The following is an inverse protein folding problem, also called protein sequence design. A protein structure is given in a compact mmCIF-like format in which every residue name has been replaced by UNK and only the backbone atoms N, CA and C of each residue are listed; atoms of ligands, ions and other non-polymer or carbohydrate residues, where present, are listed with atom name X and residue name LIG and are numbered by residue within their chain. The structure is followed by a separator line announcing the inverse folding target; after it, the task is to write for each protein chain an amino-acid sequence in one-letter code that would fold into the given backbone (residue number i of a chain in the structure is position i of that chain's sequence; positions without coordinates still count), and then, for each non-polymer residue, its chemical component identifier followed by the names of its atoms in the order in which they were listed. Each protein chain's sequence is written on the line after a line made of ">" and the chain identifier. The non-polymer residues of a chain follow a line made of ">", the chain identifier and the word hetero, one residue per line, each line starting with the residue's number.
data_IF_268089521834
#
_entry.id   IF_268089521834
#
_cell.length_a   1.000
_cell.length_b   1.000
_cell.length_c   1.000
_cell.angle_alpha   90.00
_cell.angle_beta   90.00
_cell.angle_gamma   90.00
#
_symmetry.space_group_name_H-M   'P 1'
#
loop_
_entity.id
_entity.type
_entity.pdbx_description
1 polymer ?
#
# COMPACT_ATOMS: atom_id res chain seq x y z
N UNK A 1 22.82 -18.25 63.53
CA UNK A 1 22.70 -18.37 61.85
C UNK A 1 22.24 -16.89 61.17
N UNK A 2 22.83 -16.29 60.80
CA UNK A 2 22.43 -15.19 60.28
C UNK A 2 21.76 -15.33 58.43
N UNK A 3 20.54 -14.24 58.70
CA UNK A 3 20.20 -13.74 57.53
C UNK A 3 20.85 -13.49 56.63
N UNK A 4 20.96 -14.05 55.50
CA UNK A 4 21.43 -13.09 53.75
C UNK A 4 19.94 -13.46 52.71
N UNK A 5 18.71 -12.76 53.16
CA UNK A 5 18.52 -12.91 51.70
C UNK A 5 17.24 -12.19 52.07
N UNK A 6 17.79 -10.88 51.34
CA UNK A 6 16.57 -10.25 50.42
C UNK A 6 17.22 -9.30 49.42
N UNK A 7 18.40 -9.28 49.33
CA UNK A 7 19.41 -8.41 48.49
C UNK A 7 19.16 -8.28 46.72
N UNK A 8 18.82 -10.32 46.45
CA UNK A 8 19.39 -10.82 45.22
C UNK A 8 17.64 -10.76 44.04
N UNK A 9 16.92 -10.06 44.68
CA UNK A 9 15.52 -10.11 44.12
C UNK A 9 15.34 -8.37 43.36
N UNK A 10 16.06 -7.20 43.95
CA UNK A 10 16.03 -5.75 43.54
C UNK A 10 16.86 -5.48 42.22
N UNK A 11 17.42 -6.70 41.45
CA UNK A 11 18.71 -6.25 41.07
C UNK A 11 18.01 -6.85 39.65
N UNK A 12 17.19 -7.63 39.45
CA UNK A 12 16.36 -8.42 38.44
C UNK A 12 14.97 -7.54 37.63
N UNK A 13 14.87 -6.74 38.38
CA UNK A 13 13.73 -6.03 37.51
C UNK A 13 14.01 -4.71 37.37
N UNK A 14 15.29 -4.59 36.81
CA UNK A 14 16.12 -3.39 36.37
C UNK A 14 16.47 -3.70 34.91
N UNK A 15 16.87 -4.66 33.98
CA UNK A 15 17.33 -5.24 33.02
C UNK A 15 16.06 -5.56 32.23
N UNK A 16 14.68 -5.34 32.35
CA UNK A 16 13.65 -5.56 31.16
C UNK A 16 13.00 -3.83 30.43
N UNK A 17 13.83 -2.54 30.75
CA UNK A 17 13.42 -1.48 30.13
C UNK A 17 14.29 -0.95 29.22
N UNK A 18 14.75 -1.84 28.46
CA UNK A 18 14.83 -1.13 27.00
C UNK A 18 14.05 -0.22 26.20
N UNK A 19 13.21 0.47 26.93
CA UNK A 19 12.84 1.40 26.16
C UNK A 19 13.80 1.90 25.15
N UNK A 20 13.38 1.67 23.71
CA UNK A 20 13.45 2.38 22.55
C UNK A 20 12.66 3.28 22.35
N UNK A 21 13.91 4.52 22.71
CA UNK A 21 13.71 6.07 23.19
C UNK A 21 13.18 6.92 21.52
N UNK A 22 12.48 5.99 20.17
CA UNK A 22 11.64 7.14 19.30
C UNK A 22 11.27 8.40 20.00
N UNK A 23 11.52 9.12 19.08
CA UNK A 23 11.24 10.34 19.34
C UNK A 23 9.64 10.34 19.76
N UNK A 24 8.75 11.64 20.00
CA UNK A 24 7.79 11.63 20.10
C UNK A 24 7.26 12.35 18.64
N UNK A 25 6.06 12.21 18.22
CA UNK A 25 5.39 13.28 17.22
C UNK A 25 4.57 14.12 17.82
N UNK A 26 4.76 15.15 18.04
CA UNK A 26 3.73 16.10 18.03
C UNK A 26 2.65 16.93 16.75
N UNK A 27 1.57 17.57 17.23
CA UNK A 27 1.06 18.42 16.07
C UNK A 27 1.76 19.86 15.78
N UNK A 28 1.77 19.98 14.48
CA UNK A 28 2.47 21.13 13.76
C UNK A 28 1.52 22.16 13.17
N UNK A 29 0.49 21.00 12.76
CA UNK A 29 -0.88 21.86 11.85
C UNK A 29 -2.09 20.92 11.54
N UNK A 30 -3.22 21.30 12.00
CA UNK A 30 -3.69 20.86 10.92
C UNK A 30 -5.20 21.42 10.31
N UNK A 31 -6.09 21.04 9.90
CA UNK A 31 -7.22 21.82 9.24
C UNK A 31 -8.19 20.68 8.94
N UNK A 32 -9.11 21.16 8.62
CA UNK A 32 -10.83 20.24 8.35
C UNK A 32 -10.79 19.86 6.97
N UNK A 33 -10.86 18.34 6.82
CA UNK A 33 -11.25 17.60 5.62
C UNK A 33 -12.48 16.59 5.67
N UNK A 34 -13.40 16.38 4.72
CA UNK A 34 -13.96 15.35 4.56
C UNK A 34 -13.55 13.70 5.04
N UNK A 35 -14.49 12.85 5.72
CA UNK A 35 -14.06 12.01 6.38
C UNK A 35 -13.98 10.99 4.92
N UNK A 36 -13.13 10.27 4.67
CA UNK A 36 -12.76 9.19 3.49
C UNK A 36 -12.89 8.07 3.70
N UNK A 37 -13.03 7.15 2.33
CA UNK A 37 -12.55 5.71 2.88
C UNK A 37 -11.34 5.36 2.42
N UNK A 38 -10.92 6.21 1.70
CA UNK A 38 -9.05 5.86 1.36
C UNK A 38 -8.55 7.20 0.79
N UNK A 39 -6.93 6.99 1.01
CA UNK A 39 -6.87 8.29 0.77
C UNK A 39 -4.90 8.15 0.00
N UNK A 40 -4.69 9.06 -0.22
CA UNK A 40 -3.11 9.41 -0.08
C UNK A 40 -2.76 11.25 -0.61
N UNK A 41 -1.26 11.01 -0.32
CA UNK A 41 -0.47 12.21 -0.37
C UNK A 41 0.11 12.21 -1.73
N UNK A 42 0.11 13.14 -2.33
CA UNK A 42 1.26 13.14 -3.52
C UNK A 42 1.76 14.87 -3.77
N UNK A 43 3.15 14.66 -3.59
CA UNK A 43 3.73 16.10 -3.42
C UNK A 43 2.96 16.57 -2.24
N UNK A 44 2.52 17.87 -2.49
CA UNK A 44 1.80 18.99 -1.80
C UNK A 44 0.03 18.80 -1.92
N UNK A 45 -0.31 17.61 -2.20
CA UNK A 45 -2.18 17.05 -2.47
C UNK A 45 -2.11 16.26 -1.64
N UNK A 46 -3.17 16.15 -0.84
CA UNK A 46 -4.39 15.44 -0.04
C UNK A 46 -5.22 15.10 -0.95
N UNK A 47 -5.21 13.69 -1.79
CA UNK A 47 -6.49 12.79 -1.81
C UNK A 47 -7.11 12.38 -1.15
N UNK A 48 -8.75 13.00 -1.34
CA UNK A 48 -9.57 11.98 -0.80
C UNK A 48 -10.49 11.30 -1.37
N UNK A 49 -10.69 10.63 -1.43
CA UNK A 49 -12.03 9.15 -2.33
C UNK A 49 -12.66 9.03 -1.01
N UNK A 50 -13.72 9.35 -1.39
CA UNK A 50 -15.18 9.60 -0.04
C UNK A 50 -16.52 9.07 -0.83
N UNK A 51 -17.38 8.54 -0.21
CA UNK A 51 -18.63 8.41 -0.33
C UNK A 51 -19.35 9.59 -1.43
N UNK A 52 -19.02 8.86 -2.92
CA UNK A 52 -20.07 9.74 -4.24
C UNK A 52 -18.95 10.74 -4.24
N UNK A 53 -17.31 10.80 -4.15
CA UNK A 53 -16.76 11.88 -4.81
C UNK A 53 -14.98 11.52 -4.75
N UNK A 54 -14.73 12.46 -5.39
CA UNK A 54 -13.29 12.71 -4.86
C UNK A 54 -12.79 13.85 -4.39
N UNK A 55 -11.96 14.31 -3.66
CA UNK A 55 -11.67 15.85 -2.92
C UNK A 55 -10.16 16.15 -2.85
N UNK A 56 -9.45 16.81 -3.38
CA UNK A 56 -8.14 17.41 -3.24
C UNK A 56 -7.67 18.07 -2.71
N UNK A 57 -7.52 18.22 -1.43
CA UNK A 57 -6.87 19.58 -0.69
C UNK A 57 -5.05 20.07 -0.84
N UNK A 58 -5.15 21.00 -0.69
CA UNK A 58 -3.50 21.31 -0.43
C UNK A 58 -3.13 20.86 1.10
N UNK A 59 -1.59 21.05 1.73
CA UNK A 59 -1.40 20.36 2.88
C UNK A 59 -1.86 21.89 4.06
N UNK A 60 -2.07 23.19 3.37
CA UNK A 60 -3.13 24.03 4.24
C UNK A 60 -4.68 24.00 4.32
N UNK A 61 -5.38 22.97 3.70
CA UNK A 61 -6.76 22.35 3.95
C UNK A 61 -7.51 23.05 2.62
N UNK A 62 -6.93 24.19 1.45
CA UNK A 62 -7.77 24.73 0.55
C UNK A 62 -7.95 23.30 -0.40
N UNK A 63 -9.37 23.48 -0.74
CA UNK A 63 -9.54 22.74 -1.81
C UNK A 63 -8.91 23.20 -3.21
N UNK A 64 -8.52 21.95 -3.96
CA UNK A 64 -7.87 21.93 -5.17
C UNK A 64 -8.85 21.74 -5.93
N UNK A 65 -9.71 20.79 -6.05
CA UNK A 65 -10.93 20.31 -6.51
C UNK A 65 -12.02 19.11 -6.02
N UNK A 66 -12.98 19.01 -6.60
CA UNK A 66 -13.73 17.98 -5.93
C UNK A 66 -14.80 17.60 -7.24
N UNK A 67 -14.62 16.11 -7.52
CA UNK A 67 -15.04 15.63 -8.46
C UNK A 67 -16.18 14.27 -7.95
N UNK A 68 -17.25 14.35 -8.65
CA UNK A 68 -17.78 13.23 -8.67
C UNK A 68 -17.98 11.95 -9.19
N UNK A 69 -17.78 10.80 -8.07
CA UNK A 69 -17.75 9.31 -8.16
C UNK A 69 -19.12 8.59 -7.72
N UNK A 70 -19.66 8.49 -8.29
CA UNK A 70 -21.24 8.08 -8.01
C UNK A 70 -21.73 7.01 -7.45
N UNK A 71 -20.48 6.01 -7.10
CA UNK A 71 -20.63 4.88 -6.48
C UNK A 71 -20.50 4.71 -5.38
N UNK A 72 -20.14 3.49 -4.35
CA UNK A 72 -20.05 3.66 -2.71
C UNK A 72 -18.65 3.26 -2.40
N UNK A 73 -18.07 2.34 -3.02
CA UNK A 73 -16.80 2.14 -2.42
C UNK A 73 -15.25 2.63 -3.37
N UNK A 74 -15.05 3.70 -2.75
CA UNK A 74 -14.46 5.02 -3.51
C UNK A 74 -12.60 3.66 -3.11
N UNK A 75 -11.54 4.12 -3.71
CA UNK A 75 -10.13 3.61 -3.59
C UNK A 75 -9.60 4.25 -4.38
N UNK A 76 -8.14 4.75 -3.77
CA UNK A 76 -7.04 5.63 -4.16
C UNK A 76 -6.09 4.94 -4.67
N UNK A 77 -5.63 4.92 -5.44
CA UNK A 77 -3.86 4.28 -5.96
C UNK A 77 -3.15 5.42 -6.59
N UNK A 78 -1.79 5.28 -5.51
CA UNK A 78 -0.87 6.47 -5.51
C UNK A 78 0.82 5.99 -6.19
N UNK A 79 1.44 6.78 -7.07
CA UNK A 79 2.89 6.73 -7.26
C UNK A 79 3.62 8.12 -7.02
N UNK A 80 4.82 7.69 -7.74
CA UNK A 80 5.63 8.67 -7.73
C UNK A 80 4.96 9.52 -8.87
N UNK A 81 4.53 9.26 -9.77
CA UNK A 81 4.30 10.37 -11.10
C UNK A 81 2.43 10.94 -10.87
N UNK A 82 1.95 10.24 -9.54
CA UNK A 82 0.61 11.24 -9.09
C UNK A 82 -0.35 10.12 -8.65
N UNK A 83 -1.78 10.58 -8.42
CA UNK A 83 -3.03 9.20 -7.59
C UNK A 83 -3.69 9.41 -8.81
N UNK A 84 -4.85 8.12 -8.87
CA UNK A 84 -6.11 8.08 -9.52
C UNK A 84 -6.70 7.68 -8.34
N UNK A 85 -8.24 7.95 -8.22
CA UNK A 85 -9.27 7.83 -7.56
C UNK A 85 -10.55 7.04 -7.86
N UNK A 86 -10.90 6.06 -7.84
CA UNK A 86 -11.29 5.38 -8.83
C UNK A 86 -12.67 4.45 -7.79
N UNK A 87 -14.08 4.03 -8.35
CA UNK A 87 -14.71 2.89 -7.38
C UNK A 87 -15.31 1.65 -8.47
N UNK A 88 -14.91 0.76 -7.03
CA UNK A 88 -14.93 -0.35 -7.72
C UNK A 88 -16.79 -0.94 -8.39
N UNK A 89 -16.79 -1.29 -9.54
CA UNK A 89 -18.35 -1.25 -9.85
C UNK A 89 -18.99 -0.51 -10.60
N UNK A 90 -17.97 1.05 -10.97
CA UNK A 90 -17.78 1.98 -11.43
C UNK A 90 -17.36 2.19 -12.09
N UNK A 91 -17.56 2.94 -13.89
CA UNK A 91 -16.40 3.09 -14.95
C UNK A 91 -15.75 4.22 -14.65
N UNK A 92 -15.43 5.49 -13.81
CA UNK A 92 -15.07 6.47 -13.76
C UNK A 92 -13.49 6.41 -12.79
N UNK A 93 -12.75 6.60 -13.87
CA UNK A 93 -11.56 7.03 -12.94
C UNK A 93 -11.19 8.53 -12.96
N UNK A 94 -10.95 9.48 -11.99
CA UNK A 94 -10.33 11.09 -11.90
C UNK A 94 -8.98 10.61 -11.28
N UNK A 95 -7.93 11.59 -12.21
CA UNK A 95 -6.67 11.66 -11.47
C UNK A 95 -6.82 12.47 -10.58
N UNK A 96 -5.23 13.09 -10.36
CA UNK A 96 -5.00 14.07 -9.28
C UNK A 96 -4.77 15.84 -10.34
N UNK A 97 -5.29 15.42 -11.01
CA UNK A 97 -5.66 16.83 -12.12
C UNK A 97 -6.43 17.55 -12.19
N UNK A 98 -7.70 16.40 -11.88
CA UNK A 98 -9.35 16.06 -11.80
C UNK A 98 -9.56 16.33 -13.40
N UNK A 99 -8.89 15.70 -14.59
CA UNK A 99 -9.16 15.04 -15.51
C UNK A 99 -9.84 13.22 -15.04
N UNK A 100 -10.20 13.24 -15.86
CA UNK A 100 -11.21 11.94 -15.40
C UNK A 100 -11.16 10.84 -17.03
N UNK A 101 -10.91 9.48 -16.88
CA UNK A 101 -11.36 8.27 -18.06
C UNK A 101 -12.23 7.64 -17.47
N UNK A 102 -13.37 7.35 -18.18
CA UNK A 102 -14.40 6.84 -18.37
C UNK A 102 -13.91 5.13 -19.58
N UNK A 103 -14.04 4.13 -18.39
CA UNK A 103 -14.45 2.83 -19.29
C UNK A 103 -15.80 2.78 -19.52
N UNK A 104 -15.73 1.49 -20.43
CA UNK A 104 -17.03 0.72 -20.98
C UNK A 104 -17.62 -0.25 -20.16
N UNK A 105 -16.66 -0.67 -19.12
CA UNK A 105 -17.13 -2.03 -18.27
C UNK A 105 -17.15 -1.09 -16.77
N UNK A 106 -17.80 -2.05 -15.69
CA UNK A 106 -17.28 -1.71 -14.55
C UNK A 106 -15.98 -2.45 -14.05
N UNK A 107 -15.15 -1.20 -13.00
CA UNK A 107 -13.73 -1.28 -12.45
C UNK A 107 -13.87 -2.37 -11.49
N UNK A 108 -12.81 -3.26 -11.76
CA UNK A 108 -12.45 -4.26 -10.15
C UNK A 108 -11.54 -3.57 -9.61
N UNK A 109 -10.72 -3.25 -10.32
CA UNK A 109 -9.30 -2.39 -9.78
C UNK A 109 -8.58 -1.46 -10.46
N UNK A 110 -8.29 -0.12 -10.10
CA UNK A 110 -7.33 0.59 -11.04
C UNK A 110 -5.97 0.92 -10.27
N UNK A 111 -4.29 1.10 -10.89
CA UNK A 111 -3.56 1.52 -10.12
C UNK A 111 -3.06 2.60 -10.99
N UNK A 112 -1.54 3.34 -10.44
CA UNK A 112 -1.26 4.34 -11.36
C UNK A 112 0.50 3.62 -11.14
N UNK A 113 1.37 4.02 -11.73
CA UNK A 113 2.72 3.52 -12.02
C UNK A 113 3.21 4.59 -12.08
N UNK A 114 4.69 4.46 -11.71
CA UNK A 114 5.71 5.68 -11.60
C UNK A 114 6.18 6.15 -12.40
N UNK A 115 6.24 5.38 -13.58
CA UNK A 115 5.81 6.10 -15.15
C UNK A 115 4.68 7.13 -15.69
N UNK A 116 3.89 6.72 -14.45
CA UNK A 116 1.93 7.59 -15.66
C UNK A 116 1.56 6.56 -15.71
N UNK A 117 1.67 6.08 -16.23
CA UNK A 117 0.76 4.89 -17.22
C UNK A 117 -0.33 3.85 -15.84
N UNK A 118 -1.43 4.21 -16.08
CA UNK A 118 -2.56 3.59 -15.41
C UNK A 118 -3.01 2.11 -15.81
N UNK A 119 -2.94 1.01 -15.38
CA UNK A 119 -3.62 -0.44 -15.57
C UNK A 119 -4.93 -0.63 -14.64
N UNK A 120 -6.29 -0.19 -15.73
CA UNK A 120 -7.18 -0.39 -15.45
C UNK A 120 -7.99 -2.28 -15.66
N UNK A 121 -8.61 -2.70 -14.17
CA UNK A 121 -8.82 -3.95 -14.44
C UNK A 121 -10.64 -3.85 -14.91
N UNK A 122 -11.46 -4.45 -15.53
CA UNK A 122 -12.73 -4.42 -15.86
C UNK A 122 -12.96 -5.89 -15.62
N UNK A 123 -14.59 -6.18 -15.74
CA UNK A 123 -15.35 -6.94 -15.89
C UNK A 123 -15.26 -6.67 -17.33
N UNK A 124 -15.42 -8.02 -18.51
CA UNK A 124 -16.11 -7.66 -19.22
C UNK A 124 -16.40 -8.70 -20.40
N UNK A 125 -17.37 -8.47 -20.79
CA UNK A 125 -18.95 -9.48 -21.46
C UNK A 125 -17.52 -10.13 -22.77
N UNK A 126 -18.02 -11.62 -22.42
CA UNK A 126 -17.72 -12.94 -22.83
C UNK A 126 -16.25 -13.23 -22.48
N UNK A 127 -15.58 -12.66 -21.66
CA UNK A 127 -14.43 -13.25 -20.91
C UNK A 127 -14.46 -13.41 -19.32
N UNK A 128 -13.69 -12.93 -18.29
CA UNK A 128 -13.86 -13.64 -16.87
C UNK A 128 -13.22 -12.06 -16.68
N UNK A 129 -12.55 -11.20 -17.43
CA UNK A 129 -12.30 -9.93 -16.60
C UNK A 129 -11.65 -9.47 -18.12
N UNK A 130 -10.64 -8.08 -17.99
CA UNK A 130 -9.69 -7.31 -18.48
C UNK A 130 -9.04 -6.45 -17.99
N UNK A 131 -7.72 -6.49 -18.58
CA UNK A 131 -7.05 -5.44 -18.05
C UNK A 131 -6.71 -4.05 -19.13
N UNK A 132 -7.06 -3.15 -19.09
CA UNK A 132 -6.52 -1.94 -20.57
C UNK A 132 -5.43 -0.91 -19.53
N UNK A 133 -4.04 -0.78 -20.44
CA UNK A 133 -3.15 0.22 -19.81
C UNK A 133 -3.69 1.11 -20.71
N UNK A 134 -3.85 2.30 -20.06
CA UNK A 134 -3.53 3.95 -20.47
C UNK A 134 -2.24 4.55 -20.21
N UNK A 135 -1.81 5.42 -21.34
CA UNK A 135 -0.60 6.09 -21.63
C UNK A 135 -1.11 7.56 -20.47
N UNK A 136 -0.15 8.36 -20.45
CA UNK A 136 -0.25 9.36 -19.74
C UNK A 136 -1.28 10.29 -19.78
N UNK A 137 -1.06 10.45 -21.49
CA UNK A 137 -2.59 10.85 -22.41
C UNK A 137 -3.75 10.74 -21.86
N UNK A 138 -3.98 9.32 -21.32
CA UNK A 138 -5.25 8.99 -20.65
C UNK A 138 -5.67 7.88 -21.99
N UNK A 139 -4.81 7.75 -23.12
CA UNK A 139 -5.18 6.91 -24.43
C UNK A 139 -4.44 5.33 -23.79
N UNK A 140 -5.74 4.28 -24.25
CA UNK A 140 -5.67 2.85 -24.36
C UNK A 140 -4.22 2.51 -25.41
N UNK A 141 -3.28 2.08 -24.57
CA UNK A 141 -2.18 1.38 -25.56
C UNK A 141 -1.87 0.13 -25.77
N UNK A 142 -2.58 -0.51 -24.58
CA UNK A 142 -2.70 -1.81 -24.38
C UNK A 142 -3.53 -3.11 -23.82
N UNK A 143 -4.27 -3.74 -24.16
CA UNK A 143 -5.26 -4.37 -23.66
C UNK A 143 -4.77 -6.17 -23.36
N UNK A 144 -5.57 -6.85 -22.31
CA UNK A 144 -5.40 -8.28 -22.11
C UNK A 144 -6.97 -8.49 -21.79
N UNK A 145 -7.17 -9.90 -22.19
CA UNK A 145 -8.06 -10.66 -21.45
C UNK A 145 -7.80 -12.07 -20.92
N UNK A 146 -8.92 -12.06 -19.79
CA UNK A 146 -8.52 -13.34 -18.95
C UNK A 146 -10.00 -14.03 -19.79
N UNK A 147 -9.48 -15.66 -19.65
CA UNK A 147 -10.31 -16.58 -20.61
C UNK A 147 -11.29 -17.19 -19.36
N UNK A 148 -10.17 -17.46 -18.18
CA UNK A 148 -10.53 -18.73 -17.51
C UNK A 148 -11.16 -18.40 -15.75
N UNK A 149 -10.14 -17.48 -15.86
CA UNK A 149 -10.53 -16.75 -14.39
C UNK A 149 -10.65 -15.14 -13.93
N UNK A 150 -11.36 -14.70 -13.16
CA UNK A 150 -11.35 -13.30 -12.73
C UNK A 150 -9.95 -12.70 -12.66
N UNK A 151 -9.69 -11.49 -13.17
CA UNK A 151 -9.12 -9.96 -13.08
C UNK A 151 -8.74 -9.52 -11.95
N UNK A 152 -8.17 -9.54 -10.55
CA UNK A 152 -7.82 -9.58 -9.53
C UNK A 152 -7.42 -7.59 -9.23
N UNK A 153 -6.49 -7.75 -10.52
CA UNK A 153 -5.33 -6.73 -9.82
C UNK A 153 -4.24 -6.66 -11.49
N UNK A 154 -3.64 -5.76 -11.41
CA UNK A 154 -2.32 -5.37 -12.63
C UNK A 154 -1.86 -3.89 -12.28
N UNK A 155 -0.23 -3.90 -12.30
CA UNK A 155 0.17 -3.17 -12.03
C UNK A 155 1.10 -2.78 -13.38
N UNK A 156 1.31 -1.34 -14.26
CA UNK A 156 2.70 -1.70 -14.82
C UNK A 156 3.49 -1.28 -14.08
N UNK A 157 4.81 -1.77 -14.58
CA UNK A 157 6.09 -1.82 -14.18
C UNK A 157 6.72 -0.04 -13.96
N UNK A 158 7.73 0.02 -13.04
CA UNK A 158 8.14 1.73 -12.64
C UNK A 158 8.45 2.41 -14.29
N UNK A 159 9.45 1.58 -15.24
CA UNK A 159 9.78 1.80 -16.52
C UNK A 159 8.74 1.74 -17.53
N UNK A 160 7.66 1.45 -17.06
CA UNK A 160 6.25 1.03 -18.09
C UNK A 160 6.66 0.21 -19.23
N UNK A 161 7.22 -0.60 -19.43
CA UNK A 161 7.57 -1.71 -20.00
C UNK A 161 6.89 -3.58 -20.22
N UNK A 162 6.41 -3.08 -18.87
CA UNK A 162 5.93 -4.51 -18.31
C UNK A 162 4.78 -4.42 -17.69
N UNK A 163 3.82 -5.24 -17.37
CA UNK A 163 2.54 -5.65 -16.88
C UNK A 163 2.55 -6.36 -16.21
N UNK A 164 2.28 -6.00 -14.75
CA UNK A 164 1.85 -7.70 -13.61
C UNK A 164 0.03 -7.84 -13.91
N UNK A 165 -0.07 -8.94 -13.48
CA UNK A 165 -1.72 -8.97 -14.12
C UNK A 165 -1.63 -10.61 -12.85
N UNK A 166 -2.72 -10.65 -11.93
CA UNK A 166 -3.17 -11.17 -11.16
C UNK A 166 -4.28 -11.61 -11.28
N UNK A 167 -4.96 -12.97 -11.76
CA UNK A 167 -5.45 -13.91 -12.36
C UNK A 167 -5.52 -14.93 -12.62
N UNK A 168 -6.72 -15.82 -12.34
CA UNK A 168 -6.59 -17.30 -12.82
C UNK A 168 -5.82 -18.16 -11.08
N UNK A 169 -5.70 -17.14 -10.33
CA UNK A 169 -4.29 -18.08 -9.18
C UNK A 169 -3.13 -17.82 -9.51
N UNK A 170 -2.74 -16.77 -10.58
CA UNK A 170 -1.30 -16.89 -11.34
C UNK A 170 -0.96 -15.10 -11.28
N UNK A 171 0.55 -15.08 -11.05
CA UNK A 171 0.59 -13.87 -11.95
C UNK A 171 1.10 -13.78 -13.37
N UNK A 172 0.82 -13.16 -13.84
CA UNK A 172 1.07 -12.97 -15.32
C UNK A 172 1.89 -11.62 -15.39
N UNK A 173 3.17 -12.06 -15.95
CA UNK A 173 4.16 -11.08 -16.81
C UNK A 173 3.87 -10.57 -18.09
N UNK A 174 3.78 -9.70 -18.82
CA UNK A 174 3.70 -9.42 -20.07
C UNK A 174 4.36 -8.19 -20.26
N UNK A 175 4.79 -8.40 -21.43
CA UNK A 175 5.85 -6.57 -21.95
C UNK A 175 4.59 -6.12 -22.59
N UNK A 176 4.83 -4.93 -22.51
CA UNK A 176 3.94 -3.84 -23.35
C UNK A 176 4.07 -3.57 -24.60
N UNK A 177 5.16 -4.39 -25.21
CA UNK A 177 5.66 -3.90 -26.29
C UNK A 177 4.66 -5.08 -27.40
N UNK A 178 4.34 -5.72 -26.50
CA UNK A 178 3.51 -7.10 -27.65
C UNK A 178 4.18 -7.86 -28.11
N UNK A 179 6.11 -7.93 -28.26
CA UNK A 179 6.62 -9.08 -28.99
C UNK A 179 7.19 -10.01 -27.77
N UNK A 180 6.93 -9.86 -26.89
CA UNK A 180 7.74 -11.01 -25.78
C UNK A 180 7.03 -11.61 -25.31
N UNK A 181 7.01 -12.83 -25.18
CA UNK A 181 6.63 -13.63 -24.05
C UNK A 181 7.35 -13.73 -22.54
N UNK A 182 6.50 -13.03 -22.02
CA UNK A 182 7.30 -13.38 -20.40
C UNK A 182 6.71 -14.19 -19.68
N UNK A 183 6.64 -14.63 -18.17
CA UNK A 183 6.47 -15.26 -17.66
C UNK A 183 4.83 -15.09 -16.69
N UNK A 184 4.76 -16.42 -16.34
CA UNK A 184 3.86 -16.69 -15.50
C UNK A 184 3.86 -17.53 -14.57
N UNK A 185 3.44 -17.32 -13.35
CA UNK A 185 3.91 -18.44 -12.02
C UNK A 185 2.30 -18.70 -11.21
N UNK A 186 2.18 -19.79 -11.07
CA UNK A 186 0.86 -20.30 -11.01
C UNK A 186 1.37 -20.38 -9.29
N UNK A 187 0.72 -19.25 -8.17
CA UNK A 187 0.90 -19.64 -6.79
C UNK A 187 -0.68 -20.74 -6.39
N UNK A 188 -1.25 -21.20 -7.18
CA UNK A 188 -2.01 -22.30 -6.32
C UNK A 188 -3.27 -21.35 -5.00
N UNK A 189 -3.38 -19.81 -5.34
CA UNK A 189 -4.41 -19.41 -4.69
C UNK A 189 -4.58 -17.93 -5.13
N UNK A 190 -5.76 -17.26 -4.89
CA UNK A 190 -5.97 -16.25 -5.36
C UNK A 190 -4.83 -15.00 -4.48
N UNK A 191 -4.57 -14.00 -5.81
CA UNK A 191 -3.91 -12.78 -6.05
C UNK A 191 -4.79 -11.87 -5.55
N UNK A 192 -4.48 -11.03 -4.32
CA UNK A 192 -5.52 -9.45 -3.70
C UNK A 192 -4.55 -8.34 -4.59
N UNK A 193 -2.99 -8.51 -4.87
CA UNK A 193 -2.44 -7.71 -4.80
C UNK A 193 -1.39 -8.14 -6.05
N UNK A 194 -0.27 -6.81 -6.43
CA UNK A 194 1.03 -7.16 -7.24
C UNK A 194 1.21 -5.93 -6.36
N UNK A 195 2.77 -6.32 -6.45
CA UNK A 195 3.78 -4.85 -6.25
C UNK A 195 5.22 -5.40 -7.03
N UNK A 196 5.86 -4.43 -8.13
CA UNK A 196 6.85 -3.93 -7.89
C UNK A 196 8.03 -4.15 -7.41
N UNK A 197 9.30 -4.36 -7.60
CA UNK A 197 10.54 -4.56 -6.57
C UNK A 197 11.85 -4.33 -7.35
N UNK A 198 12.76 -3.78 -6.74
CA UNK A 198 13.80 -3.88 -8.29
C UNK A 198 14.59 -5.50 -8.46
N UNK A 199 13.93 -5.29 -10.27
CA UNK A 199 14.44 -6.67 -10.81
C UNK A 199 13.33 -7.75 -10.09
N UNK A 200 12.16 -7.48 -10.02
CA UNK A 200 11.27 -8.92 -9.75
C UNK A 200 9.26 -7.82 -9.66
N UNK A 201 8.60 -8.57 -9.76
CA UNK A 201 6.91 -8.78 -9.05
C UNK A 201 6.88 -9.49 -8.45
N UNK A 202 6.37 -8.96 -6.89
CA UNK A 202 5.51 -10.02 -6.25
C UNK A 202 3.99 -10.10 -6.45
N UNK A 203 3.51 -11.38 -6.71
CA UNK A 203 1.93 -10.95 -5.86
C UNK A 203 1.50 -11.77 -4.87
N UNK A 204 0.36 -10.95 -4.08
CA UNK A 204 0.26 -10.99 -2.80
C UNK A 204 -1.00 -11.78 -2.68
N UNK A 205 -0.87 -13.41 -1.94
CA UNK A 205 -1.85 -13.88 -1.63
C UNK A 205 -2.78 -13.66 -0.48
N UNK A 206 -3.26 -14.60 0.49
CA UNK A 206 -3.93 -14.53 1.52
C UNK A 206 -2.83 -14.92 2.40
N UNK A 207 -2.29 -16.19 1.98
CA UNK A 207 -1.36 -16.90 2.70
C UNK A 207 0.05 -17.07 2.69
N UNK A 208 0.41 -16.35 1.30
CA UNK A 208 1.78 -16.35 0.73
C UNK A 208 2.19 -15.20 0.00
N UNK A 209 3.33 -15.08 -0.65
CA UNK A 209 4.08 -14.25 -1.53
C UNK A 209 4.37 -14.67 -2.45
N UNK A 210 4.73 -14.33 -4.06
CA UNK A 210 4.72 -15.07 -4.88
C UNK A 210 5.72 -14.10 -5.73
N UNK A 211 7.09 -14.42 -5.95
CA UNK A 211 7.97 -13.61 -6.85
C UNK A 211 8.44 -14.24 -8.38
N UNK A 212 8.22 -13.03 -8.75
CA UNK A 212 8.90 -13.31 -10.72
C UNK A 212 10.11 -12.39 -11.32
N UNK A 213 11.09 -12.55 -11.29
CA UNK A 213 11.61 -11.70 -11.91
C UNK A 213 11.64 -10.81 -12.99
N UNK A 214 11.93 -9.86 -13.04
CA UNK A 214 11.73 -9.25 -14.16
C UNK A 214 11.83 -9.87 -15.87
N UNK A 215 12.52 -10.93 -16.01
CA UNK A 215 13.03 -11.65 -16.91
C UNK A 215 11.66 -12.44 -17.37
N UNK A 216 10.81 -13.05 -15.70
CA UNK A 216 10.14 -14.12 -16.17
C UNK A 216 10.57 -15.53 -16.02
N UNK A 217 11.85 -15.69 -15.84
CA UNK A 217 12.54 -16.90 -15.62
C UNK A 217 12.66 -17.54 -14.00
N UNK A 218 12.83 -16.90 -13.31
CA UNK A 218 13.01 -17.43 -12.23
C UNK A 218 11.88 -16.93 -11.27
N UNK A 219 10.82 -17.87 -10.39
CA UNK A 219 10.54 -17.47 -9.49
C UNK A 219 10.32 -18.44 -8.14
N UNK A 220 9.94 -17.24 -6.95
CA UNK A 220 10.33 -17.67 -5.77
C UNK A 220 8.88 -17.41 -4.71
N UNK A 221 8.78 -18.31 -3.50
CA UNK A 221 7.75 -18.23 -2.89
C UNK A 221 7.89 -18.03 -1.93
N UNK A 222 7.20 -16.97 -0.73
CA UNK A 222 7.16 -16.97 0.78
C UNK A 222 5.97 -17.25 1.76
N UNK A 223 5.73 -18.24 2.38
CA UNK A 223 4.81 -18.94 2.98
C UNK A 223 4.76 -18.36 4.15
N UNK A 224 3.69 -17.93 4.68
CA UNK A 224 3.59 -17.38 6.31
C UNK A 224 2.64 -17.78 7.09
N UNK A 225 2.55 -19.41 6.87
CA UNK A 225 2.12 -20.43 7.48
C UNK A 225 0.80 -20.46 7.96
N UNK A 226 0.12 -20.37 9.03
CA UNK A 226 -1.17 -19.91 9.35
C UNK A 226 -1.49 -18.36 9.41
N UNK A 227 -0.50 -17.64 8.71
CA UNK A 227 -0.42 -16.03 9.22
C UNK A 227 -1.25 -15.67 7.71
N UNK A 228 -2.01 -14.60 7.99
CA UNK A 228 -3.01 -14.10 6.62
C UNK A 228 -2.17 -12.47 6.60
N UNK A 229 -1.69 -12.85 5.30
CA UNK A 229 -1.43 -11.46 4.58
C UNK A 229 -2.39 -10.09 4.52
N UNK A 230 -1.87 -9.38 5.16
CA UNK A 230 -2.56 -7.57 5.76
C UNK A 230 -2.68 -6.57 4.73
N UNK A 231 -2.04 -5.52 4.85
CA UNK A 231 -1.33 -4.35 4.65
C UNK A 231 0.21 -4.75 3.97
N UNK A 232 0.42 -3.56 2.93
CA UNK A 232 1.61 -3.92 2.18
C UNK A 232 1.74 -2.72 1.66
N UNK A 233 3.83 -2.39 1.95
CA UNK A 233 3.88 -1.43 0.63
C UNK A 233 5.42 -1.61 -0.02
N UNK A 234 5.95 -0.76 -0.61
CA UNK A 234 7.39 -1.27 -1.04
C UNK A 234 8.10 -0.09 -0.65
N UNK A 235 9.49 -0.59 -0.21
CA UNK A 235 10.47 0.63 0.63
C UNK A 235 11.65 -0.25 -0.51
N UNK A 236 12.86 0.73 -0.95
CA UNK A 236 14.01 0.71 -1.41
C UNK A 236 13.63 -1.01 -2.36
N UNK A 237 13.10 -1.14 -2.94
CA UNK A 237 13.05 -2.97 -3.88
C UNK A 237 12.52 -4.00 -2.70
N UNK A 238 12.34 -3.46 -1.96
CA UNK A 238 11.65 -4.55 -0.72
C UNK A 238 10.12 -4.71 -0.40
N UNK A 239 9.67 -5.55 -0.28
CA UNK A 239 7.93 -6.13 -0.09
C UNK A 239 8.16 -5.54 1.68
N UNK A 240 7.52 -4.73 1.92
CA UNK A 240 6.69 -4.62 3.71
C UNK A 240 5.36 -4.81 3.78
N UNK A 241 5.24 -6.17 4.19
CA UNK A 241 3.73 -6.89 4.65
C UNK A 241 3.96 -6.93 6.20
N UNK A 242 2.22 -6.87 6.30
CA UNK A 242 1.63 -7.50 7.56
C UNK A 242 1.15 -8.77 7.03
N UNK A 243 1.23 -9.88 8.60
CA UNK A 243 0.86 -11.11 8.81
C UNK A 243 0.38 -11.03 9.68
N UNK A 244 -1.02 -11.62 9.65
CA UNK A 244 -1.84 -11.46 11.20
C UNK A 244 -1.81 -12.88 11.27
N UNK A 245 -1.56 -13.32 13.00
CA UNK A 245 -2.01 -14.10 13.57
C UNK A 245 -2.17 -14.28 14.62
N UNK A 246 -4.11 -14.83 15.01
CA UNK A 246 -4.90 -14.28 15.76
C UNK A 246 -4.82 -12.96 16.16
N UNK A 247 -4.88 -12.31 17.31
CA UNK A 247 -4.92 -11.34 18.03
C UNK A 247 -3.59 -10.18 17.69
N UNK A 248 -2.58 -10.36 16.87
CA UNK A 248 -1.23 -10.11 17.04
C UNK A 248 -1.15 -9.89 15.43
N UNK A 249 -0.46 -9.11 15.22
CA UNK A 249 0.17 -8.93 13.76
C UNK A 249 2.20 -8.33 13.87
N UNK A 250 2.20 -9.06 12.80
CA UNK A 250 3.61 -8.34 12.81
C UNK A 250 3.59 -8.09 11.06
N UNK A 251 4.79 -6.91 10.89
CA UNK A 251 5.30 -6.47 9.68
C UNK A 251 6.60 -7.47 9.20
N UNK A 252 6.59 -7.87 8.33
CA UNK A 252 7.57 -8.69 7.52
C UNK A 252 8.61 -7.77 6.46
N UNK A 253 9.80 -8.08 6.63
CA UNK A 253 10.65 -7.18 5.38
C UNK A 253 11.02 -7.65 4.52
N UNK A 254 11.07 -8.08 3.43
CA UNK A 254 11.22 -9.14 2.39
C UNK A 254 11.94 -8.79 1.44
N UNK A 255 13.54 -9.32 1.32
CA UNK A 255 14.09 -8.81 -0.15
C UNK A 255 13.43 -9.23 -1.22
N UNK A 256 13.63 -9.04 -2.70
CA UNK A 256 13.35 -9.32 -3.98
C UNK A 256 13.63 -11.15 -3.89
N UNK A 257 14.36 -11.13 -3.54
CA UNK A 257 14.54 -13.22 -3.85
C UNK A 257 13.73 -13.81 -2.77
N UNK A 258 12.97 -13.36 -1.71
CA UNK A 258 11.78 -13.77 -0.88
C UNK A 258 12.37 -13.96 0.52
N UNK A 259 13.41 -13.25 0.46
CA UNK A 259 14.34 -13.60 1.75
C UNK A 259 13.83 -12.77 2.73
N UNK A 260 12.94 -13.20 4.03
CA UNK A 260 13.09 -12.30 5.22
C UNK A 260 14.14 -11.68 5.83
N UNK A 261 14.54 -10.32 5.81
CA UNK A 261 15.14 -9.54 6.28
C UNK A 261 15.11 -9.00 8.03
N UNK A 262 13.93 -8.38 8.27
CA UNK A 262 14.07 -8.07 9.35
C UNK A 262 12.07 -8.25 9.66
N UNK A 263 12.28 -8.31 11.01
CA UNK A 263 10.14 -7.99 11.52
C UNK A 263 10.31 -7.16 12.65
N UNK A 264 8.77 -6.57 12.57
CA UNK A 264 8.24 -5.72 13.25
C UNK A 264 7.40 -6.11 13.87
N UNK A 265 7.61 -6.35 15.60
CA UNK A 265 6.35 -6.86 15.82
C UNK A 265 4.98 -5.88 16.96
N UNK A 266 3.65 -6.34 16.97
CA UNK A 266 3.02 -5.37 16.68
C UNK A 266 2.24 -5.69 18.29
N UNK A 267 1.21 -5.34 18.45
CA UNK A 267 0.45 -5.63 19.42
C UNK A 267 -1.03 -4.85 18.78
N UNK A 268 -1.35 -5.62 18.51
CA UNK A 268 -3.00 -5.41 17.98
C UNK A 268 -2.74 -5.62 16.33
N UNK A 269 -3.79 -4.85 15.49
CA UNK A 269 -3.99 -5.03 14.25
C UNK A 269 -3.47 -3.57 13.45
N UNK A 270 -2.55 -3.90 11.82
CA UNK A 270 -2.42 -2.46 11.24
C UNK A 270 -3.84 -2.29 10.43
N UNK A 271 -4.01 -1.00 10.90
CA UNK A 271 -4.74 -0.14 10.34
C UNK A 271 -4.75 0.80 8.75
N UNK A 272 -3.07 1.12 8.90
CA UNK A 272 -2.80 1.89 7.74
C UNK A 272 -0.93 1.69 7.83
N UNK A 273 -0.85 1.16 6.56
CA UNK A 273 1.09 1.04 6.23
C UNK A 273 1.38 2.26 4.98
N UNK A 274 1.99 2.93 5.21
CA UNK A 274 2.97 3.60 4.04
C UNK A 274 4.00 3.51 4.02
N UNK A 275 4.85 3.56 3.16
CA UNK A 275 6.25 3.84 2.92
C UNK A 275 6.89 4.40 1.71
N UNK A 276 7.47 5.52 2.88
CA UNK A 276 8.32 6.29 1.20
C UNK A 276 9.98 6.48 2.11
N UNK A 277 10.63 7.15 1.12
CA UNK A 277 11.91 7.55 1.40
C UNK A 277 12.95 6.39 1.82
N UNK A 278 13.37 6.24 3.42
CA UNK A 278 13.68 5.69 4.39
C UNK A 278 12.78 5.15 5.31
N UNK A 279 11.61 5.53 5.34
CA UNK A 279 10.64 5.00 6.25
C UNK A 279 9.57 3.92 6.09
N UNK A 280 9.00 3.90 6.97
CA UNK A 280 7.88 2.79 7.27
C UNK A 280 6.91 3.12 7.96
N UNK A 281 5.84 3.45 7.78
CA UNK A 281 4.89 3.86 8.63
C UNK A 281 3.38 3.14 9.29
N UNK A 282 3.34 2.94 10.19
CA UNK A 282 2.50 1.74 10.72
C UNK A 282 1.49 2.16 11.46
N UNK A 283 0.15 2.53 11.37
CA UNK A 283 -1.25 2.84 11.78
C UNK A 283 -1.30 1.47 12.84
N UNK A 284 -1.76 1.89 14.11
CA UNK A 284 -2.38 0.66 14.53
C UNK A 284 -3.84 1.48 15.46
N UNK A 285 -4.70 0.83 16.02
CA UNK A 285 -5.90 1.71 16.87
C UNK A 285 -5.47 2.37 18.05
N UNK A 286 -3.96 2.60 18.42
CA UNK A 286 -3.77 3.32 19.44
C UNK A 286 -2.34 4.24 18.86
N UNK A 287 -1.57 3.50 17.98
CA UNK A 287 -0.27 4.53 17.99
C UNK A 287 -0.33 4.61 16.21
N UNK A 288 0.24 6.09 15.83
CA UNK A 288 0.99 6.39 14.71
C UNK A 288 3.05 5.40 14.51
N UNK A 289 3.21 4.54 14.43
CA UNK A 289 4.40 4.28 13.98
C UNK A 289 5.45 4.57 13.14
N UNK A 290 6.22 5.59 13.39
CA UNK A 290 7.32 5.58 12.37
C UNK A 290 8.51 4.57 12.28
N UNK A 291 9.03 3.49 11.22
CA UNK A 291 10.01 2.96 11.61
C UNK A 291 10.97 3.20 10.67
N UNK A 292 12.19 2.81 10.66
CA UNK A 292 13.46 2.82 9.75
C UNK A 292 13.45 1.37 8.57
N UNK A 293 14.20 1.99 7.75
CA UNK A 293 14.06 0.96 6.92
C UNK A 293 14.39 -0.78 7.39
N UNK A 294 15.29 -0.47 8.49
CA UNK A 294 15.14 -2.34 9.78
C UNK A 294 14.51 -2.49 10.14
N UNK A 295 13.21 -1.53 10.19
CA UNK A 295 12.21 -2.23 11.15
C UNK A 295 12.45 -1.66 12.80
N UNK A 296 13.10 -0.30 12.84
CA UNK A 296 13.70 0.22 14.19
C UNK A 296 12.42 1.56 14.55
N UNK A 297 11.91 1.50 15.24
CA UNK A 297 10.88 2.66 15.95
C UNK A 297 11.81 4.02 15.78
N UNK A 298 11.63 4.96 15.04
CA UNK A 298 12.09 6.13 14.84
C UNK A 298 11.44 7.05 15.53
N UNK A 299 10.13 7.38 15.53
CA UNK A 299 9.00 7.90 16.19
C UNK A 299 7.67 7.33 16.45
N UNK A 300 7.14 8.06 17.52
CA UNK A 300 5.75 7.42 17.69
C UNK A 300 4.50 8.75 17.98
N UNK A 301 3.31 8.60 17.80
CA UNK A 301 2.78 9.70 18.08
C UNK A 301 0.66 8.86 18.57
N UNK A 302 0.27 9.46 19.49
CA UNK A 302 -1.30 9.41 19.44
C UNK A 302 -1.97 8.64 17.99
N UNK A 303 -2.82 8.10 17.72
CA UNK A 303 -3.45 7.64 17.05
C UNK A 303 -5.50 7.36 17.32
N UNK A 304 -5.20 8.01 18.51
CA UNK A 304 -6.87 8.44 18.86
C UNK A 304 -8.17 8.79 18.01
N UNK A 305 -8.47 7.91 16.95
CA UNK A 305 -9.99 8.43 16.06
C UNK A 305 -8.80 8.84 14.43
N UNK A 306 -7.71 8.71 14.46
CA UNK A 306 -7.39 8.61 13.19
C UNK A 306 -7.85 7.37 12.43
N UNK A 307 -8.31 7.25 11.29
CA UNK A 307 -8.23 5.96 10.33
C UNK A 307 -7.59 5.99 9.19
N UNK A 308 -6.59 6.93 9.04
CA UNK A 308 -5.86 6.81 7.95
C UNK A 308 -4.47 7.95 7.89
N UNK A 309 -3.51 7.33 7.96
CA UNK A 309 -2.27 8.00 8.15
C UNK A 309 -0.91 8.10 6.93
N UNK A 310 -0.61 8.88 6.49
CA UNK A 310 0.53 9.01 5.57
C UNK A 310 1.93 9.63 5.83
N UNK A 311 3.06 9.33 4.91
CA UNK A 311 4.26 9.93 5.54
C UNK A 311 4.43 11.25 4.49
N UNK A 312 4.78 11.79 5.04
CA UNK A 312 4.47 13.75 3.92
C UNK A 312 6.50 13.42 3.65
N UNK A 313 7.20 14.43 3.45
CA UNK A 313 8.63 14.86 3.65
C UNK A 313 9.00 15.40 4.47
N UNK A 314 10.64 14.77 4.49
CA UNK A 314 10.92 15.30 5.89
C UNK A 314 11.00 14.54 7.06
N UNK A 315 9.81 13.46 7.07
CA UNK A 315 9.53 12.24 7.85
C UNK A 315 8.64 13.01 8.90
N UNK A 316 7.88 13.93 8.35
CA UNK A 316 6.37 14.20 8.74
C UNK A 316 5.57 13.25 8.25
N UNK A 317 4.26 13.21 9.68
CA UNK A 317 3.26 12.02 9.11
C UNK A 317 1.74 13.47 9.00
N UNK A 318 0.98 12.58 7.95
CA UNK A 318 -0.08 13.16 7.80
C UNK A 318 -1.47 12.08 8.28
N UNK A 319 -2.13 12.27 9.56
CA UNK A 319 -3.09 11.97 10.02
C UNK A 319 -4.45 12.44 9.28
N UNK A 320 -5.21 11.15 9.26
CA UNK A 320 -6.56 11.91 8.68
C UNK A 320 -7.98 11.11 9.86
N UNK A 321 -8.63 11.64 10.32
CA UNK A 321 -9.92 11.02 11.03
C UNK A 321 -10.81 11.79 11.77
N UNK A 322 -11.69 11.40 12.00
CA UNK A 322 -13.05 12.75 12.68
C UNK A 322 -13.12 13.93 11.69
N UNK A 323 -13.13 13.89 10.26
CA UNK A 323 -12.99 15.66 9.68
C UNK A 323 -12.41 16.39 9.73
N UNK A 324 -10.73 15.83 10.54
CA UNK A 324 -9.46 16.62 10.94
C UNK A 324 -8.28 15.64 10.10
N UNK A 325 -7.76 16.81 9.73
CA UNK A 325 -6.56 16.32 9.30
C UNK A 325 -5.46 17.30 9.81
N UNK A 326 -4.41 16.15 10.27
CA UNK A 326 -3.33 16.52 11.11
C UNK A 326 -1.76 16.64 10.32
N UNK A 327 -0.97 17.79 10.59
CA UNK A 327 0.28 16.85 10.31
C UNK A 327 1.08 16.86 11.65
N UNK A 328 1.71 16.08 11.72
CA UNK A 328 2.78 15.47 13.05
C UNK A 328 4.18 15.22 12.31
N UNK A 329 4.94 16.08 13.15
CA UNK A 329 6.72 15.85 13.32
C UNK A 329 7.25 15.31 14.66
N UNK A 330 8.41 15.34 14.59
CA UNK A 330 9.51 14.95 15.78
C UNK A 330 9.87 16.14 16.73
N UNK A 331 8.97 16.28 17.97
CA UNK A 331 9.37 17.44 19.03
C UNK A 331 10.57 16.91 18.93
N UNK A 332 11.74 18.17 19.12
CA UNK A 332 12.99 18.10 18.76
C UNK A 332 13.46 18.50 20.31
#
# INVERSE_FOLDING_TARGET
>A
MKRILPALILILCLALGACTTGGTLGESASFLCPDAQSCAVVGDKLILARRGGVKCLDLEGNEVFDSALPQLDAAVSASAAGAIAYCVGGNTVVFDDAETLTTDNAIVSASLSDCGMAAVCTFEPGYKGAVTVYSTEKIAVYKWYSALGEVTCAQVSPDGGQLAVCAEGKLHLLCLDGKSAQGEYDCHEELRAAAWLDGAVCGIGSGGVYFLSADGVKSLEHSFGDGITGKYGVLDGRLIIEVREDEKSRVCILSGDAEPENEIKLQGSVLGMDCSDDRILILTHDTVGVYDRKGRLVSTGDASGVSEAMLLDGGRVLTVGGGVAKILQNDR
#
